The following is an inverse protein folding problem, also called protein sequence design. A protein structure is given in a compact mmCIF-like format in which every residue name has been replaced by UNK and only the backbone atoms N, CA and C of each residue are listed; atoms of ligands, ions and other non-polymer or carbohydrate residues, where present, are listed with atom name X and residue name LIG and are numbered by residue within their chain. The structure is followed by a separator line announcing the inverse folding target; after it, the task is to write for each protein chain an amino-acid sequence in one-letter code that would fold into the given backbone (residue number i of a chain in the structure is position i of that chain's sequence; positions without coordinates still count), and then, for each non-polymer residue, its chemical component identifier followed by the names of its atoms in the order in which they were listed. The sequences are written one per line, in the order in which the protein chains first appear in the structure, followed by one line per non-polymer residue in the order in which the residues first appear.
data_IF_145848881500
#
_entry.id   IF_145848881500
#
_cell.length_a   1.000
_cell.length_b   1.000
_cell.length_c   1.000
_cell.angle_alpha   90.00
_cell.angle_beta   90.00
_cell.angle_gamma   90.00
#
_symmetry.space_group_name_H-M   'P 1'
#
loop_
_entity.id
_entity.type
_entity.pdbx_description
1 polymer ?
#
# COMPACT_ATOMS: atom_id res chain seq x y z
N UNK A 1 65.89 -30.33 -48.59
CA UNK A 1 64.40 -30.76 -47.59
C UNK A 1 64.48 -28.87 -47.03
N UNK A 2 63.77 -28.14 -47.49
CA UNK A 2 62.17 -27.74 -47.15
C UNK A 2 62.57 -27.06 -45.90
N UNK A 3 61.90 -26.07 -45.23
CA UNK A 3 61.40 -25.10 -45.78
C UNK A 3 61.50 -23.64 -45.05
N UNK A 4 60.80 -22.48 -45.53
CA UNK A 4 60.68 -21.08 -45.00
C UNK A 4 59.74 -21.21 -44.25
N UNK A 5 59.76 -20.31 -43.61
CA UNK A 5 58.72 -19.46 -42.50
C UNK A 5 58.81 -18.18 -42.27
N UNK A 6 58.42 -16.77 -43.51
CA UNK A 6 57.16 -16.39 -43.43
C UNK A 6 56.82 -15.63 -42.54
N UNK A 7 57.11 -14.19 -42.31
CA UNK A 7 56.34 -13.35 -42.54
C UNK A 7 54.88 -13.40 -41.79
N UNK A 8 54.58 -12.48 -41.10
CA UNK A 8 53.60 -10.81 -41.27
C UNK A 8 53.44 -10.22 -40.20
N UNK A 9 53.83 -9.20 -39.42
CA UNK A 9 53.36 -7.83 -38.86
C UNK A 9 51.84 -7.30 -39.41
N UNK A 10 50.99 -6.62 -38.58
CA UNK A 10 49.86 -5.75 -38.78
C UNK A 10 49.14 -5.53 -37.66
N UNK A 11 48.39 -4.46 -37.39
CA UNK A 11 48.93 -2.96 -37.45
C UNK A 11 47.29 -2.21 -36.95
N UNK A 12 47.76 -1.59 -35.93
CA UNK A 12 47.00 -0.53 -34.89
C UNK A 12 45.88 0.24 -35.92
N UNK A 13 44.28 0.13 -35.99
CA UNK A 13 43.63 1.43 -36.21
C UNK A 13 43.55 2.42 -35.20
N UNK A 14 43.71 3.06 -35.31
CA UNK A 14 42.73 4.58 -34.67
C UNK A 14 41.76 4.80 -35.71
N UNK A 15 40.55 5.34 -35.28
CA UNK A 15 39.99 6.80 -35.94
C UNK A 15 39.23 6.88 -34.99
N UNK A 16 38.89 8.53 -35.04
CA UNK A 16 38.05 9.10 -33.94
C UNK A 16 36.76 9.33 -34.83
N UNK A 17 35.96 9.38 -34.00
CA UNK A 17 35.12 11.40 -34.39
C UNK A 17 33.87 11.75 -32.77
N UNK A 18 33.74 12.80 -32.63
CA UNK A 18 33.12 13.03 -31.34
C UNK A 18 31.97 13.67 -31.95
N UNK A 19 30.40 13.63 -32.19
CA UNK A 19 29.31 14.78 -31.88
C UNK A 19 28.64 14.17 -30.63
N UNK A 20 28.72 15.62 -30.06
CA UNK A 20 28.00 16.41 -28.69
C UNK A 20 26.48 16.90 -28.84
N UNK A 21 25.61 16.42 -29.21
CA UNK A 21 24.27 17.30 -28.28
C UNK A 21 23.22 16.40 -27.41
N UNK A 22 22.72 16.34 -26.33
CA UNK A 22 22.31 18.02 -26.21
C UNK A 22 21.26 17.73 -25.25
N UNK A 23 20.90 17.00 -24.14
CA UNK A 23 19.71 17.22 -22.93
C UNK A 23 18.43 16.60 -23.17
N UNK A 24 17.87 16.57 -22.79
CA UNK A 24 16.84 16.38 -21.91
C UNK A 24 16.45 15.33 -20.71
N UNK A 25 16.49 14.98 -19.16
CA UNK A 25 16.68 14.05 -18.23
C UNK A 25 15.24 13.73 -17.87
N UNK A 26 15.03 12.46 -18.05
CA UNK A 26 13.79 11.78 -17.20
C UNK A 26 14.33 10.96 -16.07
N UNK A 27 13.88 11.92 -14.94
CA UNK A 27 14.20 11.24 -13.61
C UNK A 27 13.33 9.95 -13.54
N UNK A 28 14.23 9.28 -13.37
CA UNK A 28 13.43 7.86 -12.65
C UNK A 28 13.30 8.02 -11.53
N UNK A 29 11.70 7.88 -11.07
CA UNK A 29 11.48 7.93 -9.70
C UNK A 29 11.28 6.53 -9.03
N UNK A 30 11.73 6.28 -8.80
CA UNK A 30 11.48 4.72 -7.93
C UNK A 30 11.02 4.44 -7.28
N UNK A 31 9.67 4.34 -7.59
CA UNK A 31 8.47 4.02 -6.70
C UNK A 31 8.60 2.19 -6.30
N UNK A 32 9.00 2.43 -5.15
CA UNK A 32 9.23 1.08 -4.27
C UNK A 32 7.82 0.48 -3.75
N UNK A 33 7.49 -0.68 -5.10
CA UNK A 33 6.32 -1.46 -4.38
C UNK A 33 6.92 -2.70 -4.09
N UNK A 34 6.35 -2.71 -3.07
CA UNK A 34 6.50 -4.30 -2.36
C UNK A 34 5.48 -4.96 -3.25
N UNK A 35 5.97 -5.85 -4.06
CA UNK A 35 5.41 -7.17 -4.68
C UNK A 35 5.83 -8.37 -4.21
N UNK A 36 4.11 -8.61 -3.38
CA UNK A 36 4.22 -9.84 -2.32
C UNK A 36 4.78 -11.08 -3.54
N UNK A 37 5.19 -11.83 -3.19
CA UNK A 37 5.77 -12.93 -4.10
C UNK A 37 4.20 -14.05 -4.11
N UNK A 38 3.67 -14.11 -5.65
CA UNK A 38 2.46 -15.39 -5.95
C UNK A 38 1.28 -14.45 -6.56
N UNK A 39 1.70 -12.78 -7.04
CA UNK A 39 0.04 -11.72 -7.33
C UNK A 39 0.55 -11.99 -9.28
N UNK A 40 -0.23 -12.17 -9.69
CA UNK A 40 -0.03 -11.84 -11.17
C UNK A 40 -0.04 -10.70 -11.25
N UNK A 41 1.30 -10.41 -11.89
CA UNK A 41 1.82 -9.09 -12.60
C UNK A 41 0.57 -8.25 -13.11
N UNK A 42 0.49 -6.92 -12.72
CA UNK A 42 -0.44 -5.75 -13.13
C UNK A 42 -0.36 -6.18 -14.77
N UNK A 43 -1.58 -6.61 -14.91
CA UNK A 43 -2.13 -6.04 -16.33
C UNK A 43 -1.91 -4.53 -16.77
N UNK A 44 -0.59 -3.88 -17.91
CA UNK A 44 -1.05 -2.64 -18.19
C UNK A 44 -1.79 -2.11 -18.37
N UNK A 45 -2.20 -0.71 -18.19
CA UNK A 45 -3.45 0.19 -17.97
C UNK A 45 -3.64 0.07 -19.65
N UNK A 46 -5.13 0.06 -19.75
CA UNK A 46 -5.53 0.14 -21.13
C UNK A 46 -5.65 1.31 -21.64
N UNK A 47 -5.40 1.94 -22.66
CA UNK A 47 -5.75 3.22 -22.97
C UNK A 47 -7.04 3.15 -23.60
N UNK A 48 -8.14 3.83 -22.33
CA UNK A 48 -9.45 4.32 -23.41
C UNK A 48 -9.72 4.87 -24.17
N UNK A 49 -9.47 5.10 -25.25
CA UNK A 49 -9.75 6.07 -26.18
C UNK A 49 -11.33 6.57 -25.73
N UNK A 50 -11.12 8.23 -25.68
CA UNK A 50 -12.76 8.61 -25.13
C UNK A 50 -13.52 8.63 -26.23
N UNK A 51 -14.68 8.22 -26.65
CA UNK A 51 -15.87 8.33 -27.32
C UNK A 51 -16.40 9.64 -27.57
N UNK A 52 -16.43 10.38 -28.28
CA UNK A 52 -16.86 11.76 -29.60
C UNK A 52 -18.62 11.55 -28.74
N UNK A 53 -18.81 12.77 -28.35
CA UNK A 53 -20.19 13.31 -27.78
C UNK A 53 -21.12 12.59 -28.70
N UNK A 54 -22.13 11.50 -28.83
CA UNK A 54 -23.39 11.07 -29.15
C UNK A 54 -24.58 12.40 -28.90
N UNK A 55 -24.75 13.11 -30.17
CA UNK A 55 -25.85 13.25 -30.66
C UNK A 55 -26.69 12.74 -29.97
N UNK A 56 -27.42 13.73 -29.17
CA UNK A 56 -29.26 13.56 -28.87
C UNK A 56 -30.18 12.70 -29.95
N UNK A 57 -29.93 11.63 -29.75
CA UNK A 57 -31.45 10.67 -29.90
C UNK A 57 -32.56 10.72 -28.80
N UNK A 58 -32.99 11.61 -29.06
CA UNK A 58 -34.33 11.60 -28.13
C UNK A 58 -34.93 10.12 -27.92
N UNK A 59 -34.71 9.72 -26.29
CA UNK A 59 -35.19 8.81 -25.92
C UNK A 59 -36.75 8.89 -25.64
N UNK A 60 -37.40 7.75 -26.46
CA UNK A 60 -39.22 8.22 -25.73
C UNK A 60 -39.22 7.57 -24.47
N UNK A 61 -39.67 8.50 -23.73
CA UNK A 61 -40.17 8.88 -22.55
C UNK A 61 -40.87 7.36 -22.25
N UNK A 62 -40.95 6.52 -20.67
CA UNK A 62 -41.81 5.24 -20.80
C UNK A 62 -43.13 6.18 -20.26
N UNK A 63 -43.66 5.97 -21.93
CA UNK A 63 -45.04 6.17 -21.80
C UNK A 63 -46.06 4.58 -20.78
N UNK A 64 -45.98 5.29 -19.80
CA UNK A 64 -47.20 4.36 -18.99
C UNK A 64 -48.65 4.53 -20.07
N UNK A 65 -48.88 3.03 -20.27
CA UNK A 65 -50.14 2.61 -20.98
C UNK A 65 -50.82 2.78 -20.25
N UNK A 66 -51.79 4.28 -20.78
CA UNK A 66 -52.75 4.77 -20.20
C UNK A 66 -54.23 3.81 -20.87
N UNK A 67 -54.37 2.45 -20.44
CA UNK A 67 -55.25 2.12 -20.61
C UNK A 67 -56.52 2.60 -20.80
N UNK A 68 -57.04 2.96 -21.79
CA UNK A 68 -58.20 3.43 -22.44
C UNK A 68 -59.06 1.92 -22.06
N UNK A 69 -58.86 1.64 -20.88
CA UNK A 69 -60.38 0.34 -20.82
C UNK A 69 -61.21 1.16 -20.17
N UNK A 70 -62.53 1.96 -21.23
CA UNK A 70 -64.05 1.77 -20.23
C UNK A 70 -63.92 1.00 -19.34
N UNK A 71 -63.35 0.42 -17.98
CA UNK A 71 -63.65 -0.14 -16.92
C UNK A 71 -64.92 0.98 -16.36
N UNK A 72 -66.23 1.45 -16.76
CA UNK A 72 -66.97 1.86 -15.57
C UNK A 72 -66.65 1.88 -14.27
N UNK A 73 -65.67 3.37 -14.16
CA UNK A 73 -65.90 3.34 -11.94
C UNK A 73 -67.34 3.76 -12.05
N UNK A 74 -67.66 2.43 -11.75
CA UNK A 74 -69.32 2.47 -11.42
C UNK A 74 -68.23 3.12 -9.50
N UNK A 75 -68.37 4.60 -9.64
CA UNK A 75 -68.56 5.08 -8.36
C UNK A 75 -70.35 5.04 -7.86
N UNK A 76 -70.16 3.46 -7.11
CA UNK A 76 -70.80 3.18 -6.01
C UNK A 76 -71.00 4.49 -4.83
N UNK A 77 -71.67 5.27 -5.48
CA UNK A 77 -72.51 6.17 -4.94
C UNK A 77 -72.83 5.41 -3.04
N UNK A 78 -71.69 5.41 -2.10
CA UNK A 78 -72.37 4.77 -0.79
C UNK A 78 -72.19 6.08 -0.45
N UNK A 79 -73.17 6.62 0.53
CA UNK A 79 -73.23 6.87 1.67
C UNK A 79 -74.51 6.31 2.55
N UNK A 80 -74.83 6.36 3.81
CA UNK A 80 -73.58 6.79 4.69
C UNK A 80 -73.13 6.20 5.75
N UNK A 81 -72.84 6.87 7.34
CA UNK A 81 -71.41 6.47 7.85
C UNK A 81 -71.74 5.38 8.94
N UNK A 82 -71.90 4.12 8.08
CA UNK A 82 -71.38 2.33 8.45
C UNK A 82 -70.28 2.08 8.57
N UNK A 83 -69.84 2.36 6.86
CA UNK A 83 -68.59 1.83 7.11
C UNK A 83 -67.02 2.03 6.75
N UNK A 84 -66.96 3.05 7.69
CA UNK A 84 -66.35 3.69 8.77
C UNK A 84 -66.16 2.89 9.89
N UNK A 85 -67.23 2.69 10.03
CA UNK A 85 -67.10 2.13 12.07
C UNK A 85 -66.54 0.58 11.32
N UNK A 86 -66.81 -0.12 10.49
CA UNK A 86 -66.32 -1.40 10.36
C UNK A 86 -64.68 -1.49 9.81
N UNK A 87 -64.56 -0.27 8.88
CA UNK A 87 -63.24 -0.44 8.26
C UNK A 87 -62.21 0.15 9.72
N UNK A 88 -62.90 1.05 10.43
CA UNK A 88 -62.02 1.08 11.59
C UNK A 88 -61.81 0.06 12.69
N UNK A 89 -62.69 -0.75 13.00
CA UNK A 89 -62.77 -1.80 13.66
C UNK A 89 -61.53 -2.51 12.96
N UNK A 90 -61.71 -3.08 11.76
CA UNK A 90 -60.97 -4.31 10.99
C UNK A 90 -59.36 -3.20 11.63
N UNK A 91 -59.23 -2.44 11.30
CA UNK A 91 -58.03 -1.57 10.93
C UNK A 91 -57.27 -1.73 12.53
N UNK A 92 -58.20 -1.20 13.69
CA UNK A 92 -57.42 -1.58 15.13
C UNK A 92 -57.63 -3.12 15.48
N UNK A 93 -58.00 -4.25 14.91
CA UNK A 93 -57.93 -5.36 15.14
C UNK A 93 -56.69 -6.13 14.53
N UNK A 94 -56.33 -5.23 13.42
CA UNK A 94 -54.94 -5.53 12.49
C UNK A 94 -53.56 -4.84 13.02
N UNK A 95 -53.67 -3.62 13.61
CA UNK A 95 -52.76 -2.79 13.42
C UNK A 95 -51.85 -2.97 14.36
N UNK A 96 -51.87 -3.78 15.64
CA UNK A 96 -50.98 -4.18 16.67
C UNK A 96 -50.42 -5.70 16.42
N UNK A 97 -50.70 -6.28 15.72
CA UNK A 97 -50.20 -7.82 15.09
C UNK A 97 -49.47 -7.50 13.90
N UNK A 98 -49.69 -6.28 13.11
CA UNK A 98 -49.06 -5.33 12.00
C UNK A 98 -47.81 -4.98 12.56
N UNK A 99 -47.72 -3.98 13.77
CA UNK A 99 -46.59 -3.84 14.31
C UNK A 99 -45.76 -4.77 14.97
N UNK A 100 -46.08 -5.79 15.50
CA UNK A 100 -45.59 -6.91 16.16
C UNK A 100 -44.65 -7.49 14.88
N UNK A 101 -45.27 -7.65 13.79
CA UNK A 101 -44.56 -8.68 13.01
C UNK A 101 -43.35 -7.39 12.25
N UNK A 102 -43.74 -6.48 12.13
CA UNK A 102 -42.35 -5.49 11.79
C UNK A 102 -41.94 -5.26 12.32
N UNK A 103 -41.94 -5.48 13.97
CA UNK A 103 -40.69 -5.13 14.91
C UNK A 103 -39.82 -6.73 14.77
N UNK A 104 -40.36 -7.72 14.92
CA UNK A 104 -39.92 -9.07 14.62
C UNK A 104 -39.06 -9.16 13.79
N UNK A 105 -39.52 -8.61 12.36
CA UNK A 105 -38.78 -8.83 10.95
C UNK A 105 -37.53 -7.89 11.17
N UNK A 106 -37.39 -6.17 11.64
CA UNK A 106 -36.71 -5.74 12.36
C UNK A 106 -35.38 -6.23 13.13
N UNK A 107 -35.59 -6.75 14.37
CA UNK A 107 -35.09 -7.60 14.95
C UNK A 107 -34.58 -8.52 14.26
N UNK A 108 -35.16 -9.17 13.65
CA UNK A 108 -34.28 -10.43 13.21
C UNK A 108 -33.26 -9.76 11.86
N UNK A 109 -33.85 -8.92 11.49
CA UNK A 109 -32.60 -8.31 10.64
C UNK A 109 -31.16 -7.35 11.73
N UNK A 110 -31.52 -7.06 12.45
CA UNK A 110 -30.35 -6.50 13.02
C UNK A 110 -30.01 -7.45 13.62
N UNK A 111 -30.20 -8.55 14.24
CA UNK A 111 -29.47 -9.31 14.73
C UNK A 111 -28.85 -10.52 13.69
N UNK A 112 -29.32 -10.72 12.50
CA UNK A 112 -28.28 -10.48 10.89
C UNK A 112 -26.86 -10.16 10.80
N UNK A 113 -27.11 -9.03 10.75
CA UNK A 113 -26.19 -7.93 10.38
C UNK A 113 -25.39 -8.02 11.84
N UNK A 114 -25.45 -8.16 13.17
CA UNK A 114 -24.69 -8.22 13.94
C UNK A 114 -24.14 -9.22 13.87
N UNK A 115 -24.45 -10.49 13.71
CA UNK A 115 -24.19 -11.62 13.94
C UNK A 115 -22.70 -11.46 12.54
N UNK A 116 -23.16 -10.70 11.06
CA UNK A 116 -22.19 -10.95 10.07
C UNK A 116 -20.94 -9.37 10.55
N UNK A 117 -21.66 -8.90 11.35
CA UNK A 117 -20.57 -7.90 11.52
C UNK A 117 -19.50 -8.19 12.37
N UNK A 118 -19.78 -9.46 13.71
CA UNK A 118 -18.90 -9.89 14.57
C UNK A 118 -18.08 -11.53 14.14
N UNK A 119 -18.47 -11.57 12.90
CA UNK A 119 -17.85 -12.84 11.67
C UNK A 119 -17.07 -11.77 11.34
N UNK A 120 -17.04 -11.00 10.84
CA UNK A 120 -16.24 -9.81 9.87
C UNK A 120 -15.10 -9.19 10.83
N UNK A 121 -15.57 -9.26 12.22
CA UNK A 121 -14.70 -8.41 13.05
C UNK A 121 -13.35 -9.61 13.31
N UNK A 122 -14.25 -10.51 13.82
CA UNK A 122 -13.14 -12.48 14.31
C UNK A 122 -12.00 -12.36 12.70
N UNK A 123 -12.43 -12.31 11.78
CA UNK A 123 -12.09 -12.97 11.13
C UNK A 123 -10.63 -11.83 10.82
N UNK A 124 -10.92 -10.44 11.23
CA UNK A 124 -9.70 -9.20 10.58
C UNK A 124 -8.98 -9.50 12.09
N UNK A 125 -9.67 -9.81 13.44
CA UNK A 125 -8.58 -9.85 14.42
C UNK A 125 -7.77 -11.01 14.50
N UNK A 126 -8.45 -12.61 14.07
CA UNK A 126 -7.32 -13.38 13.54
C UNK A 126 -6.14 -12.96 13.04
N UNK A 127 -6.46 -11.90 11.51
CA UNK A 127 -5.50 -11.62 10.65
C UNK A 127 -4.38 -11.01 11.46
N UNK A 128 -5.21 -9.75 12.70
CA UNK A 128 -4.24 -8.76 12.98
C UNK A 128 -3.18 -9.75 13.98
N UNK A 129 -4.13 -10.17 14.82
CA UNK A 129 -3.13 -11.51 15.89
C UNK A 129 -1.72 -12.19 15.05
N UNK A 130 -2.12 -12.76 13.49
CA UNK A 130 -1.36 -13.64 13.12
C UNK A 130 -0.34 -12.66 12.53
N UNK A 131 -0.27 -11.25 11.90
CA UNK A 131 0.72 -10.59 11.48
C UNK A 131 1.42 -9.98 12.93
N UNK A 132 0.85 -9.92 13.91
CA UNK A 132 1.52 -8.75 15.20
C UNK A 132 2.28 -10.27 15.58
N UNK A 133 2.18 -11.29 15.35
CA UNK A 133 2.88 -12.53 15.79
C UNK A 133 3.96 -12.92 14.90
N UNK A 134 4.11 -12.20 13.23
CA UNK A 134 5.29 -12.07 12.46
C UNK A 134 5.94 -11.21 12.66
N UNK A 135 5.38 -9.89 13.21
CA UNK A 135 6.12 -8.62 13.60
C UNK A 135 6.88 -8.93 14.75
N UNK A 136 6.50 -9.42 15.93
CA UNK A 136 7.38 -10.01 16.96
C UNK A 136 8.26 -10.95 17.06
N UNK A 137 8.27 -11.55 15.55
CA UNK A 137 9.39 -12.68 15.44
C UNK A 137 10.39 -12.12 14.53
N UNK A 138 10.10 -11.32 13.91
CA UNK A 138 10.81 -9.95 13.23
C UNK A 138 11.24 -8.70 14.00
N UNK A 139 11.13 -8.48 14.86
CA UNK A 139 11.55 -7.48 15.92
C UNK A 139 12.97 -8.24 16.72
N UNK A 140 12.18 -9.69 17.27
CA UNK A 140 13.41 -10.58 17.94
C UNK A 140 14.51 -10.80 16.92
N UNK A 141 14.37 -11.04 15.90
CA UNK A 141 15.36 -11.39 14.73
C UNK A 141 16.13 -9.93 14.68
N UNK A 142 15.73 -8.70 14.66
CA UNK A 142 16.39 -7.99 13.90
C UNK A 142 17.35 -7.55 15.46
N UNK A 143 16.61 -7.15 16.67
CA UNK A 143 17.15 -7.31 17.87
C UNK A 143 18.68 -7.95 17.95
N UNK A 144 18.30 -9.11 17.80
CA UNK A 144 19.42 -10.35 17.29
C UNK A 144 20.63 -10.38 16.78
N UNK A 145 20.16 -9.51 15.43
CA UNK A 145 21.13 -9.16 14.88
C UNK A 145 21.95 -7.78 15.10
N UNK A 146 21.13 -6.95 15.51
CA UNK A 146 21.48 -5.40 15.75
C UNK A 146 22.77 -6.16 17.13
N UNK A 147 22.21 -6.62 18.00
CA UNK A 147 22.83 -7.02 19.09
C UNK A 147 24.45 -8.03 18.37
N UNK A 148 23.98 -8.82 17.81
CA UNK A 148 25.23 -9.51 17.62
C UNK A 148 26.70 -8.80 16.60
N UNK A 149 25.82 -7.71 15.72
CA UNK A 149 26.61 -6.64 15.08
C UNK A 149 27.71 -5.81 16.30
N UNK A 150 26.93 -5.56 16.95
CA UNK A 150 27.35 -4.63 17.95
C UNK A 150 28.24 -5.41 18.83
N UNK A 151 28.17 -6.91 19.02
CA UNK A 151 29.56 -7.57 19.94
C UNK A 151 30.40 -7.48 18.74
N UNK A 152 30.07 -7.86 17.37
CA UNK A 152 31.71 -7.86 16.66
C UNK A 152 31.80 -6.77 16.79
N UNK A 153 31.73 -5.57 16.83
CA UNK A 153 32.88 -4.43 15.98
C UNK A 153 33.00 -3.94 18.01
N UNK A 154 32.51 -4.03 18.51
CA UNK A 154 32.86 -3.93 20.39
C UNK A 154 34.09 -4.90 20.86
N UNK A 155 34.26 -6.11 20.02
CA UNK A 155 35.42 -7.10 20.08
C UNK A 155 36.07 -6.52 19.56
N UNK A 156 36.56 -6.52 17.62
CA UNK A 156 37.06 -5.85 17.17
C UNK A 156 38.07 -5.14 17.66
N UNK A 157 39.29 -4.49 17.03
CA UNK A 157 40.26 -3.85 17.45
C UNK A 157 39.87 -2.80 16.47
N UNK A 158 40.10 -1.38 17.03
CA UNK A 158 39.69 -0.43 16.87
C UNK A 158 40.11 0.37 15.52
N UNK A 159 40.94 0.22 15.03
CA UNK A 159 41.99 0.41 13.48
C UNK A 159 41.25 -0.91 12.76
N UNK A 160 40.68 -1.88 13.00
CA UNK A 160 40.25 -2.88 11.61
C UNK A 160 38.67 -2.55 11.66
N UNK A 161 38.58 -2.00 12.72
CA UNK A 161 36.97 -1.83 12.89
C UNK A 161 36.70 -0.59 12.05
N UNK A 162 37.82 1.04 11.91
CA UNK A 162 37.59 1.89 11.57
C UNK A 162 37.69 1.80 9.96
N UNK A 163 38.86 0.78 9.40
CA UNK A 163 39.00 0.08 7.92
C UNK A 163 37.59 -0.15 6.89
N UNK A 164 36.97 -1.10 8.04
CA UNK A 164 35.43 -2.00 7.68
C UNK A 164 34.48 -1.20 7.55
N UNK A 165 34.56 -0.20 8.23
CA UNK A 165 33.38 0.45 8.40
C UNK A 165 33.48 1.58 7.68
N UNK A 166 34.79 2.49 6.98
CA UNK A 166 34.32 2.81 6.28
C UNK A 166 34.60 2.19 4.76
N UNK A 167 34.70 1.54 4.49
CA UNK A 167 33.99 0.95 3.10
C UNK A 167 32.48 -0.27 3.46
N UNK A 168 32.34 0.60 3.82
CA UNK A 168 30.96 0.15 3.82
C UNK A 168 29.78 1.02 3.99
N UNK A 169 28.58 1.04 3.47
CA UNK A 169 27.51 1.96 3.46
C UNK A 169 27.60 3.25 4.71
N UNK A 170 27.42 4.50 4.50
CA UNK A 170 27.37 5.50 5.43
C UNK A 170 26.67 5.29 6.33
N UNK A 171 25.21 5.23 6.08
CA UNK A 171 24.33 5.28 7.04
C UNK A 171 24.10 3.81 8.27
N UNK A 172 24.30 2.66 7.29
CA UNK A 172 25.13 1.93 8.04
C UNK A 172 25.65 1.58 8.94
N UNK A 173 27.12 2.44 8.79
CA UNK A 173 28.12 2.72 9.62
C UNK A 173 27.79 3.58 10.69
N UNK A 174 26.94 4.63 10.14
CA UNK A 174 26.70 5.67 11.32
C UNK A 174 25.67 4.75 12.41
N UNK A 175 24.31 4.18 11.94
CA UNK A 175 23.77 3.43 12.67
C UNK A 175 24.37 2.30 14.03
N UNK A 176 25.88 1.40 13.24
CA UNK A 176 26.23 0.88 14.04
C UNK A 176 27.03 1.55 15.07
N UNK A 177 27.91 2.94 14.89
CA UNK A 177 28.49 3.44 16.03
C UNK A 177 27.50 3.99 16.70
N UNK A 178 26.39 4.23 16.35
CA UNK A 178 25.18 5.30 17.27
C UNK A 178 24.80 4.53 18.42
N UNK A 179 24.91 2.66 18.16
CA UNK A 179 24.44 1.97 18.91
C UNK A 179 25.53 1.12 19.86
N UNK A 180 26.68 2.01 19.21
CA UNK A 180 27.88 0.66 20.23
C UNK A 180 28.10 1.98 21.64
N UNK A 181 28.75 1.47 22.53
CA UNK A 181 29.04 2.37 23.74
C UNK A 181 29.59 3.61 23.01
N UNK A 182 29.63 4.65 23.93
CA UNK A 182 30.39 5.96 23.22
C UNK A 182 31.84 5.89 23.18
N UNK A 183 32.26 5.39 24.17
CA UNK A 183 33.60 4.73 24.61
C UNK A 183 34.50 3.79 23.43
N UNK A 184 33.68 3.09 23.18
CA UNK A 184 34.55 2.45 22.08
C UNK A 184 34.31 3.12 20.26
N UNK A 185 32.75 4.08 20.65
CA UNK A 185 32.75 4.62 19.30
C UNK A 185 33.77 5.30 18.97
N UNK A 186 33.97 6.16 20.27
CA UNK A 186 35.18 7.34 20.27
C UNK A 186 36.16 6.58 19.72
N UNK A 187 36.69 5.68 20.08
CA UNK A 187 37.93 5.02 19.76
C UNK A 187 38.41 4.63 18.38
N UNK A 188 37.27 4.13 17.91
CA UNK A 188 36.76 3.84 16.47
C UNK A 188 37.28 4.93 15.47
N UNK A 189 36.42 5.95 16.05
CA UNK A 189 36.63 7.15 14.72
C UNK A 189 37.65 7.92 14.97
N UNK A 190 38.97 7.96 16.43
CA UNK A 190 39.67 8.53 15.87
C UNK A 190 40.93 7.82 15.05
N UNK A 191 40.44 6.40 15.35
CA UNK A 191 41.26 5.54 13.88
C UNK A 191 41.21 5.40 12.55
N UNK A 192 39.76 6.54 12.11
CA UNK A 192 39.34 6.36 11.13
C UNK A 192 40.25 8.01 10.50
N UNK A 193 40.00 7.66 8.78
CA UNK A 193 40.37 8.81 8.21
C UNK A 193 39.40 9.87 8.04
N UNK A 194 40.09 11.07 8.63
CA UNK A 194 39.23 12.51 8.85
C UNK A 194 37.88 12.77 8.09
N UNK A 195 38.22 12.60 6.68
CA UNK A 195 36.68 12.38 5.41
C UNK A 195 36.00 11.38 5.63
N UNK A 196 36.03 10.25 6.33
CA UNK A 196 35.08 9.29 6.47
C UNK A 196 34.65 9.56 8.13
N UNK A 197 35.18 9.79 9.32
CA UNK A 197 35.12 10.33 10.27
C UNK A 197 33.95 11.40 9.86
N UNK A 198 34.44 12.38 9.68
CA UNK A 198 33.70 13.68 9.46
C UNK A 198 31.92 12.84 8.64
N UNK A 199 31.88 12.33 7.60
CA UNK A 199 30.75 11.77 7.03
C UNK A 199 29.43 11.33 8.02
N UNK A 200 30.21 10.45 8.98
CA UNK A 200 29.77 9.59 9.73
C UNK A 200 29.23 10.41 10.94
N UNK A 201 29.82 11.37 11.04
CA UNK A 201 29.24 12.13 11.88
C UNK A 201 28.76 13.06 11.90
N UNK A 202 28.56 13.38 10.60
CA UNK A 202 27.81 14.61 9.72
C UNK A 202 26.03 13.54 9.50
N UNK A 203 26.07 12.50 9.63
CA UNK A 203 24.44 11.60 9.71
C UNK A 203 24.04 11.52 10.94
N UNK A 204 25.60 10.90 11.69
CA UNK A 204 24.66 10.83 12.80
C UNK A 204 24.04 12.43 13.88
N UNK A 205 24.74 13.24 13.38
CA UNK A 205 24.02 14.42 13.64
C UNK A 205 22.93 15.08 12.73
N UNK A 206 22.83 14.40 11.84
CA UNK A 206 21.25 14.78 11.49
C UNK A 206 20.15 14.00 11.82
N UNK A 207 20.47 12.96 11.80
CA UNK A 207 19.73 11.09 12.51
C UNK A 207 19.24 12.42 13.82
N UNK A 208 20.10 12.81 14.58
CA UNK A 208 20.20 13.59 16.15
C UNK A 208 19.04 14.63 15.81
N UNK A 209 18.75 15.47 14.58
CA UNK A 209 18.09 16.62 14.78
C UNK A 209 16.57 15.93 14.62
N UNK A 210 15.36 16.36 15.54
CA UNK A 210 14.12 16.36 15.26
C UNK A 210 13.38 16.93 14.59
N UNK A 211 13.92 17.76 13.57
CA UNK A 211 13.57 18.46 12.69
C UNK A 211 13.41 17.98 11.30
N UNK A 212 12.08 17.74 11.27
CA UNK A 212 11.86 17.27 9.68
C UNK A 212 11.85 17.94 8.44
N UNK A 213 12.90 17.50 7.79
CA UNK A 213 13.13 18.82 5.96
C UNK A 213 12.06 18.79 5.99
N UNK A 214 11.16 20.33 6.13
CA UNK A 214 10.48 21.04 4.91
C UNK A 214 10.90 21.69 3.78
#
# INVERSE_FOLDING_TARGET
MKSKRSTHASSVKASALIALLGALGSAHAEEVRQVLPGGQGAVAAQNLTREAPRTELAEPAPRLAVQEGAAALTTGTIAPPSDESEVQRFCSNIADAARDRRYSLQAAELKQLQTEVDKRIGALEEKRAEYEEWLKRREVFLARAEDSLVKIYSGMKPDAAAERLAGTNVELAAAILMKLDARKASVILNEMDTKAAAALTGIMGSAARRVDPT
#
